data_IF_935275904705
#
_entry.id   IF_935275904705
#
_cell.length_a   1.000
_cell.length_b   1.000
_cell.length_c   1.000
_cell.angle_alpha   90.00
_cell.angle_beta   90.00
_cell.angle_gamma   90.00
#
_symmetry.space_group_name_H-M   'P 1'
#
loop_
_entity.id
_entity.type
_entity.pdbx_description
1 polymer ?
#
# COMPACT_ATOMS: atom_id res chain seq x y z
N UNK A 1 -2.80 3.39 -14.09
CA UNK A 1 -1.47 3.38 -14.21
C UNK A 1 -0.91 2.80 -15.75
N UNK A 2 -2.01 1.87 -16.15
CA UNK A 2 -2.36 1.39 -17.60
C UNK A 2 -1.74 2.16 -18.71
N UNK A 3 -1.45 3.29 -18.60
CA UNK A 3 -1.41 4.28 -19.77
C UNK A 3 -0.21 5.52 -19.38
N UNK A 4 0.94 4.32 -18.85
CA UNK A 4 2.42 5.02 -18.64
C UNK A 4 1.96 6.44 -17.61
N UNK A 5 1.53 5.77 -16.29
CA UNK A 5 1.37 6.68 -15.22
C UNK A 5 1.33 7.58 -14.99
N UNK A 6 0.12 8.36 -16.19
CA UNK A 6 0.14 10.12 -16.57
C UNK A 6 -0.65 10.65 -15.78
N UNK A 7 -1.32 10.15 -14.52
CA UNK A 7 -1.82 10.56 -13.40
C UNK A 7 -0.87 10.66 -11.76
N UNK A 8 -0.36 9.77 -11.72
CA UNK A 8 0.57 9.78 -10.70
C UNK A 8 1.93 10.63 -11.11
N UNK A 9 2.10 10.73 -12.18
CA UNK A 9 3.11 11.16 -12.65
C UNK A 9 3.32 13.32 -12.22
N UNK A 10 1.90 13.65 -13.09
CA UNK A 10 1.16 14.77 -12.78
C UNK A 10 1.09 15.32 -11.03
N UNK A 11 0.07 14.39 -10.87
CA UNK A 11 0.35 14.70 -9.40
C UNK A 11 1.68 14.70 -8.54
N UNK A 12 2.21 14.38 -8.68
CA UNK A 12 4.00 14.45 -8.05
C UNK A 12 4.19 15.77 -8.74
N UNK A 13 4.57 15.84 -10.06
CA UNK A 13 5.24 17.30 -10.14
C UNK A 13 4.06 18.63 -9.70
N UNK A 14 2.78 18.37 -9.85
CA UNK A 14 1.95 19.62 -8.63
C UNK A 14 2.25 19.46 -7.77
N UNK A 15 2.65 18.44 -6.54
CA UNK A 15 2.70 18.37 -5.02
C UNK A 15 4.01 19.21 -5.08
N UNK A 16 5.26 18.80 -5.94
CA UNK A 16 6.62 19.17 -6.00
C UNK A 16 6.34 21.38 -5.70
N UNK A 17 5.63 21.05 -6.87
CA UNK A 17 5.15 23.14 -7.44
C UNK A 17 5.03 23.62 -6.28
N UNK A 18 3.78 22.90 -5.54
CA UNK A 18 3.01 23.34 -4.57
C UNK A 18 3.47 23.05 -3.34
N UNK A 19 4.61 22.90 -3.24
CA UNK A 19 5.50 22.05 -1.87
C UNK A 19 4.28 21.43 -0.73
N UNK A 20 3.45 20.59 -1.43
CA UNK A 20 2.83 19.68 -0.46
C UNK A 20 3.50 18.79 0.26
N UNK A 21 3.31 18.21 1.44
CA UNK A 21 3.94 17.77 2.83
C UNK A 21 3.37 16.28 2.61
N UNK A 22 3.64 15.36 2.15
CA UNK A 22 3.23 13.70 2.62
C UNK A 22 4.24 13.04 3.75
N UNK A 23 2.85 12.89 4.48
CA UNK A 23 3.41 12.00 5.86
C UNK A 23 4.18 10.59 5.53
N UNK A 24 2.75 10.15 4.44
CA UNK A 24 2.79 9.17 3.87
C UNK A 24 2.07 8.86 2.35
N UNK A 25 2.12 8.18 1.39
CA UNK A 25 1.31 7.51 0.29
C UNK A 25 1.27 5.81 0.35
N UNK A 26 -0.29 5.60 0.36
CA UNK A 26 -0.61 3.99 0.54
C UNK A 26 -1.24 4.07 -0.68
N UNK A 27 -0.73 2.38 -1.34
CA UNK A 27 -1.56 2.03 -2.61
C UNK A 27 -2.06 0.69 -1.71
N UNK A 28 -3.15 0.11 -2.51
CA UNK A 28 -4.17 -0.87 -2.43
C UNK A 28 -4.76 -1.45 -3.35
N UNK A 29 -3.78 -2.06 -4.66
CA UNK A 29 -3.88 -2.39 -5.94
C UNK A 29 -5.02 -3.46 -6.00
N UNK A 30 -4.74 -4.73 -5.10
CA UNK A 30 -5.00 -5.90 -5.48
C UNK A 30 -5.90 -6.15 -4.17
N UNK A 31 -6.63 -4.91 -3.17
CA UNK A 31 -7.32 -5.40 -2.10
C UNK A 31 -8.71 -6.44 -2.13
N UNK A 32 -8.94 -6.48 -2.92
CA UNK A 32 -9.86 -7.41 -3.15
C UNK A 32 -9.77 -9.34 -2.35
N UNK A 33 -8.36 -9.36 -2.25
CA UNK A 33 -8.04 -10.85 -1.48
C UNK A 33 -7.53 -10.67 -0.52
N UNK A 34 -6.72 -11.67 0.45
CA UNK A 34 -7.03 -12.02 1.75
C UNK A 34 -5.44 -10.95 2.45
N UNK A 35 -5.16 -9.98 2.78
CA UNK A 35 -4.31 -9.34 3.15
C UNK A 35 -3.01 -10.08 3.92
N UNK A 36 -1.63 -10.29 3.45
CA UNK A 36 -0.97 -10.74 4.34
C UNK A 36 0.44 -9.95 4.45
N UNK A 37 0.77 -8.45 4.14
CA UNK A 37 1.38 -7.78 4.69
C UNK A 37 1.84 -6.22 4.52
N UNK A 38 2.19 -5.60 4.57
CA UNK A 38 3.04 -4.24 3.72
C UNK A 38 4.11 -4.43 2.90
N UNK A 39 4.63 -3.94 1.75
CA UNK A 39 5.72 -3.52 1.29
C UNK A 39 5.91 -2.08 1.60
N UNK A 40 6.96 -1.65 2.06
CA UNK A 40 7.59 -0.08 2.29
C UNK A 40 8.62 0.14 1.54
N UNK A 41 8.76 1.34 0.98
CA UNK A 41 10.05 1.64 0.59
C UNK A 41 9.59 3.30 1.19
N UNK A 42 10.58 3.33 2.39
CA UNK A 42 11.49 4.72 3.05
C UNK A 42 12.70 4.11 3.59
N UNK A 43 13.37 4.81 4.52
CA UNK A 43 14.68 4.69 5.13
C UNK A 43 14.49 3.09 6.27
N UNK A 44 15.65 2.67 6.30
CA UNK A 44 15.84 1.71 6.91
C UNK A 44 15.23 1.86 8.94
N UNK A 45 15.47 3.19 9.11
CA UNK A 45 15.12 3.23 10.29
C UNK A 45 13.76 3.50 10.65
N UNK A 46 13.34 3.93 9.80
CA UNK A 46 11.46 3.61 9.30
C UNK A 46 10.72 2.17 9.47
N UNK A 47 11.77 1.45 8.19
CA UNK A 47 11.41 0.08 8.71
C UNK A 47 11.46 -0.47 9.72
N UNK A 48 12.49 -0.49 9.92
CA UNK A 48 12.91 -0.85 11.70
C UNK A 48 11.53 -0.67 12.77
N UNK A 49 11.24 0.87 12.96
CA UNK A 49 10.16 1.52 13.68
C UNK A 49 9.13 0.98 13.38
N UNK A 50 8.26 0.30 12.39
CA UNK A 50 7.18 -0.38 11.76
C UNK A 50 7.31 -1.78 12.31
N UNK A 51 8.35 -2.20 11.76
CA UNK A 51 8.33 -3.67 12.08
C UNK A 51 7.73 -4.08 14.03
N UNK A 52 7.61 -3.20 14.86
CA UNK A 52 7.28 -3.20 16.48
C UNK A 52 5.26 -3.16 15.91
N UNK A 53 5.38 -2.04 15.06
CA UNK A 53 3.59 -2.25 15.08
C UNK A 53 2.81 -3.77 14.24
N UNK A 54 4.05 -4.58 14.32
CA UNK A 54 3.35 -6.21 13.80
C UNK A 54 2.32 -6.99 14.64
N UNK A 55 2.17 -6.20 16.70
CA UNK A 55 2.27 -6.88 17.40
C UNK A 55 0.34 -6.35 17.33
N UNK A 56 -0.13 -5.28 16.42
CA UNK A 56 -1.37 -4.54 16.31
C UNK A 56 -2.36 -5.16 15.59
N UNK A 57 -1.51 -6.02 14.54
CA UNK A 57 -2.17 -6.78 13.43
C UNK A 57 -2.02 -8.04 13.38
N UNK A 58 -2.26 -8.63 14.87
CA UNK A 58 -2.63 -10.07 15.33
C UNK A 58 -3.86 -10.46 14.92
N UNK A 59 -5.03 -10.23 14.91
CA UNK A 59 -6.33 -10.14 14.51
C UNK A 59 -6.41 -10.07 12.93
N UNK A 60 -5.70 -9.77 12.00
CA UNK A 60 -5.99 -8.76 10.75
C UNK A 60 -5.01 -9.83 9.92
N UNK A 61 -4.77 -10.78 9.87
CA UNK A 61 -3.43 -11.51 8.88
C UNK A 61 -2.60 -10.70 8.49
N UNK A 62 -1.97 -9.78 9.00
CA UNK A 62 -1.02 -9.13 8.50
C UNK A 62 0.18 -9.83 9.34
N UNK A 63 0.97 -9.94 8.57
CA UNK A 63 2.16 -11.07 9.36
C UNK A 63 3.79 -10.18 8.84
N UNK A 64 3.92 -8.86 8.29
CA UNK A 64 5.25 -8.25 7.63
C UNK A 64 4.88 -6.71 7.33
N UNK A 65 6.13 -6.62 7.30
CA UNK A 65 6.66 -5.42 6.28
C UNK A 65 7.94 -5.62 6.02
N UNK A 66 7.83 -5.45 4.55
CA UNK A 66 9.06 -6.31 3.76
C UNK A 66 9.65 -4.66 3.28
N UNK A 67 11.08 -4.79 2.78
CA UNK A 67 11.95 -3.71 2.31
C UNK A 67 10.90 -3.29 0.85
N UNK A 68 10.83 -2.85 0.46
CA UNK A 68 10.74 -2.20 -1.22
C UNK A 68 9.10 -2.48 -1.45
N UNK A 69 8.56 -1.92 -2.69
CA UNK A 69 6.88 -2.03 -2.99
C UNK A 69 6.46 -0.76 -2.29
N UNK A 70 5.16 -0.90 -2.56
CA UNK A 70 4.68 0.69 -2.20
C UNK A 70 3.04 0.76 -3.31
N UNK A 71 3.57 0.52 -4.76
CA UNK A 71 2.95 0.65 -5.57
C UNK A 71 3.28 1.32 -6.64
N UNK A 72 2.50 1.58 -8.08
CA UNK A 72 2.69 1.97 -9.03
C UNK A 72 2.37 3.48 -8.84
N UNK A 73 1.42 3.69 -8.80
CA UNK A 73 0.65 5.08 -9.06
C UNK A 73 1.09 5.73 -8.13
N UNK A 74 2.04 5.77 -6.75
CA UNK A 74 2.24 6.42 -5.78
C UNK A 74 3.84 6.64 -6.16
N UNK A 75 4.57 5.39 -6.82
CA UNK A 75 5.82 5.65 -7.11
C UNK A 75 6.68 7.15 -7.72
N UNK A 76 6.14 7.57 -8.67
CA UNK A 76 6.15 9.13 -8.96
C UNK A 76 6.56 9.96 -7.81
N UNK A 77 5.09 9.94 -6.73
CA UNK A 77 5.43 10.60 -5.92
C UNK A 77 6.63 10.55 -4.59
N UNK A 78 7.23 9.26 -4.28
CA UNK A 78 8.03 8.69 -3.83
C UNK A 78 9.56 9.34 -4.52
N UNK A 79 9.40 9.18 -5.60
CA UNK A 79 10.87 9.42 -6.46
C UNK A 79 11.24 10.77 -6.36
N UNK A 80 10.27 11.51 -6.43
CA UNK A 80 10.53 12.74 -6.59
C UNK A 80 9.98 14.01 -4.62
N UNK A 81 10.17 13.24 -3.96
CA UNK A 81 9.63 14.00 -2.75
C UNK A 81 10.38 13.38 -1.74
N UNK A 82 10.59 11.76 -1.75
CA UNK A 82 11.19 10.85 -0.61
C UNK A 82 9.90 10.39 0.25
N UNK A 83 8.71 11.07 0.04
CA UNK A 83 7.66 10.46 0.13
C UNK A 83 7.44 8.92 0.78
N UNK A 84 7.78 8.63 2.52
CA UNK A 84 7.43 7.03 2.25
C UNK A 84 6.36 6.49 1.92
N UNK A 85 6.30 5.55 1.22
CA UNK A 85 5.45 4.50 0.56
C UNK A 85 5.02 3.06 0.97
N UNK A 86 3.81 2.72 1.13
CA UNK A 86 3.05 1.60 1.26
C UNK A 86 2.05 0.98 -0.09
N UNK A 87 2.32 -0.20 -0.16
CA UNK A 87 1.85 -0.91 -0.68
C UNK A 87 0.84 -2.01 0.30
N UNK A 88 -0.17 -2.80 0.01
CA UNK A 88 -1.12 -4.08 1.07
C UNK A 88 -0.21 -4.87 -0.08
N UNK A 89 0.34 -6.01 0.69
CA UNK A 89 0.24 -7.33 0.15
C UNK A 89 -0.60 -8.38 0.75
N UNK A 90 -1.23 -8.79 -0.83
CA UNK A 90 -1.73 -9.87 -0.05
C UNK A 90 -1.45 -11.39 -1.03
N UNK A 91 -2.47 -12.21 -0.82
CA UNK A 91 -1.79 -13.53 -1.40
C UNK A 91 -2.03 -13.80 -2.36
N UNK A 92 -1.09 -13.97 -3.31
CA UNK A 92 -0.29 -14.13 -4.64
C UNK A 92 -0.79 -14.78 -5.10
N UNK A 93 -0.95 -16.08 -4.59
CA UNK A 93 -1.34 -17.34 -5.82
C UNK A 93 -2.45 -17.00 -6.32
N UNK A 94 -3.71 -16.56 -5.90
CA UNK A 94 -4.95 -16.42 -6.06
C UNK A 94 -5.10 -15.31 -6.84
N UNK A 95 -4.38 -14.18 -6.64
CA UNK A 95 -4.51 -13.03 -7.32
C UNK A 95 -4.07 -13.44 -8.89
N UNK A 96 -2.62 -13.91 -8.61
CA UNK A 96 -2.08 -14.44 -10.56
C UNK A 96 -3.19 -15.27 -11.28
N UNK A 97 -4.26 -16.03 -10.34
CA UNK A 97 -4.87 -16.58 -11.40
C UNK A 97 -5.74 -15.82 -12.38
N UNK A 98 -6.20 -14.50 -11.54
CA UNK A 98 -7.23 -13.98 -12.17
C UNK A 98 -6.87 -12.38 -12.95
N UNK A 99 -5.73 -11.88 -12.06
CA UNK A 99 -5.16 -10.77 -12.81
C UNK A 99 -4.93 -10.61 -14.62
N UNK A 100 -5.70 -9.73 -15.17
CA UNK A 100 -5.53 -9.35 -16.62
C UNK A 100 -6.11 -10.40 -17.41
N UNK A 101 -7.20 -11.31 -16.59
CA UNK A 101 -7.94 -11.86 -17.35
C UNK A 101 -8.88 -12.04 -17.54
N UNK A 102 -10.35 -12.57 -18.78
CA UNK A 102 -11.22 -12.67 -18.41
C UNK A 102 -12.11 -13.03 -17.21
N UNK A 103 -11.72 -13.28 -16.44
CA UNK A 103 -12.03 -13.97 -14.70
C UNK A 103 -12.23 -12.82 -13.78
N UNK A 104 -11.37 -11.40 -14.45
CA UNK A 104 -11.36 -10.65 -13.47
C UNK A 104 -12.39 -9.74 -13.40
N UNK A 105 -13.74 -9.78 -12.22
CA UNK A 105 -14.99 -9.76 -12.50
C UNK A 105 -15.27 -9.30 -11.23
N UNK A 106 -16.08 -8.05 -11.23
CA UNK A 106 -16.20 -7.67 -9.57
C UNK A 106 -16.95 -9.20 -8.87
N UNK A 107 -18.07 -10.11 -9.11
CA UNK A 107 -17.98 -11.37 -8.53
C UNK A 107 -16.94 -12.00 -8.13
N UNK A 108 -15.81 -11.79 -8.12
CA UNK A 108 -14.46 -12.50 -7.57
C UNK A 108 -14.37 -11.91 -6.19
N UNK A 109 -14.61 -10.60 -6.20
CA UNK A 109 -14.40 -10.18 -4.73
C UNK A 109 -15.30 -10.21 -3.68
N UNK A 110 -14.18 -11.12 -2.56
CA UNK A 110 -15.22 -11.53 -1.45
C UNK A 110 -15.41 -10.88 -0.39
N UNK A 111 -16.56 -10.27 -0.14
CA UNK A 111 -16.81 -9.00 1.03
C UNK A 111 -15.87 -9.63 2.18
N UNK A 112 -15.42 -10.45 2.76
CA UNK A 112 -14.71 -10.67 3.96
C UNK A 112 -13.13 -10.31 3.37
N UNK A 113 -12.57 -10.61 2.45
CA UNK A 113 -11.34 -10.54 2.21
C UNK A 113 -11.12 -8.42 2.50
N UNK A 114 -12.37 -8.20 1.14
CA UNK A 114 -12.27 -6.86 1.75
C UNK A 114 -11.96 -6.44 2.77
N UNK A 115 -12.83 -6.40 3.77
CA UNK A 115 -13.51 -6.00 4.68
C UNK A 115 -11.52 -5.93 5.92
N UNK A 116 -11.26 -7.46 5.50
CA UNK A 116 -9.69 -7.08 6.09
C UNK A 116 -8.70 -6.38 5.54
N UNK A 117 -8.94 -6.51 4.53
CA UNK A 117 -7.80 -5.19 3.62
C UNK A 117 -8.06 -3.72 4.37
N UNK A 118 -9.39 -3.50 4.57
CA UNK A 118 -9.77 -2.77 4.77
C UNK A 118 -9.46 -2.13 6.35
N UNK A 119 -9.81 -2.85 6.74
CA UNK A 119 -8.61 -2.79 8.62
C UNK A 119 -8.36 -2.58 8.90
N UNK A 120 -7.19 -3.81 7.27
CA UNK A 120 -5.50 -3.31 7.62
C UNK A 120 -4.66 -2.26 7.74
N UNK A 121 -5.51 -1.27 6.39
CA UNK A 121 -5.23 -0.09 5.62
C UNK A 121 -5.76 1.00 7.01
N UNK A 122 -7.23 1.01 7.38
CA UNK A 122 -6.97 1.99 8.35
C UNK A 122 -6.19 1.46 9.85
N UNK A 123 -5.84 0.45 10.28
CA UNK A 123 -5.14 0.33 11.16
C UNK A 123 -3.51 0.68 10.53
N UNK A 124 -3.03 0.66 9.68
CA UNK A 124 -1.89 1.29 8.97
C UNK A 124 -2.11 2.37 9.76
N UNK A 125 -3.19 3.15 9.09
CA UNK A 125 -3.58 4.95 8.91
C UNK A 125 -2.98 5.17 10.07
N UNK A 126 -3.91 4.69 11.57
CA UNK A 126 -4.03 5.38 12.63
C UNK A 126 -2.67 4.58 13.25
N UNK A 127 -1.70 4.15 13.15
CA UNK A 127 -0.67 3.74 13.68
C UNK A 127 0.55 4.88 13.14
N UNK A 128 0.44 5.07 12.14
CA UNK A 128 1.27 6.55 11.21
C UNK A 128 0.79 7.53 12.08
N UNK A 129 -0.40 7.81 12.20
CA UNK A 129 -1.11 9.53 12.87
C UNK A 129 -0.32 9.42 14.40
N UNK A 130 -0.71 7.80 14.95
CA UNK A 130 -0.04 7.93 16.52
C UNK A 130 1.34 7.88 16.80
N UNK A 131 1.64 7.81 16.22
CA UNK A 131 2.80 7.39 16.31
C UNK A 131 4.63 7.67 15.69
N UNK A 132 3.80 8.26 14.47
CA UNK A 132 4.55 9.24 13.64
C UNK A 132 5.86 7.87 12.45
N UNK A 133 6.44 8.28 11.81
CA UNK A 133 7.10 7.72 10.70
C UNK A 133 8.54 8.02 10.94
#
# INVERSE_FOLDING_TARGET
>A
EEFGLRGGLKYAEIAVKENEQHIAAIESDASGYVPRGFGFSGSDEQLNKIQDWLKYFDKNTISYFSKGGGGADIGPLHRQTGTPMFGLSIDGQKYFEMHHTAKDVFELVHARELELGTASLASLVYLIDKYGL
#
